data_IF_337747158874
#
_entry.id   IF_337747158874
#
_cell.length_a   1.000
_cell.length_b   1.000
_cell.length_c   1.000
_cell.angle_alpha   90.00
_cell.angle_beta   90.00
_cell.angle_gamma   90.00
#
_symmetry.space_group_name_H-M   'P 1'
#
loop_
_entity.id
_entity.type
_entity.pdbx_description
1 polymer ?
#
# COMPACT_ATOMS: atom_id res chain seq x y z
N UNK A 1 -11.46 -1.98 -9.21
CA UNK A 1 -11.30 -3.12 -8.03
C UNK A 1 -11.74 -4.39 -8.30
N UNK A 2 -11.54 -5.80 -8.33
CA UNK A 2 -11.45 -7.44 -7.98
C UNK A 2 -12.61 -7.05 -7.00
N UNK A 3 -13.83 -7.71 -6.69
CA UNK A 3 -14.62 -8.66 -5.61
C UNK A 3 -13.70 -9.37 -4.79
N UNK A 4 -12.80 -8.29 -3.85
CA UNK A 4 -12.20 -8.83 -2.93
C UNK A 4 -12.40 -9.43 -1.54
N UNK A 5 -12.88 -10.18 -1.49
CA UNK A 5 -13.69 -11.21 -0.11
C UNK A 5 -13.09 -10.95 0.75
N UNK A 6 -12.03 -10.27 0.93
CA UNK A 6 -11.22 -10.41 2.59
C UNK A 6 -11.12 -8.51 2.51
N UNK A 7 -11.04 -8.01 1.50
CA UNK A 7 -10.99 -6.46 2.29
C UNK A 7 -9.79 -5.80 1.70
N UNK A 8 -9.56 -4.80 2.33
CA UNK A 8 -8.28 -3.72 1.96
C UNK A 8 -7.80 -3.85 3.23
N UNK A 9 -6.70 -3.91 3.00
CA UNK A 9 -5.42 -3.26 4.04
C UNK A 9 -4.41 -2.15 3.70
N UNK A 10 -4.60 -0.82 4.13
CA UNK A 10 -3.60 0.14 4.36
C UNK A 10 -2.64 -0.25 4.95
N UNK A 11 -1.22 0.25 4.39
CA UNK A 11 0.06 -0.24 4.86
C UNK A 11 0.66 1.05 4.50
N UNK A 12 0.62 2.08 5.71
CA UNK A 12 2.07 3.25 5.64
C UNK A 12 3.27 2.53 6.22
N UNK A 13 4.26 3.09 5.55
CA UNK A 13 5.83 2.79 5.11
C UNK A 13 5.71 1.11 4.85
N UNK A 14 4.81 0.84 3.46
CA UNK A 14 5.03 -0.10 2.45
C UNK A 14 6.12 -0.30 2.09
N UNK A 15 7.14 0.68 1.74
CA UNK A 15 8.71 0.39 1.39
C UNK A 15 9.90 -0.09 1.70
N UNK A 16 9.71 -0.40 3.29
CA UNK A 16 10.79 -0.87 3.85
C UNK A 16 10.34 -1.79 5.34
N UNK A 17 11.43 -2.07 5.51
CA UNK A 17 10.87 -2.96 7.15
C UNK A 17 9.84 -3.60 7.15
N UNK A 18 9.41 -3.30 8.37
CA UNK A 18 8.03 -4.26 8.93
C UNK A 18 7.22 -3.84 7.84
N UNK A 19 6.65 -2.79 7.32
CA UNK A 19 5.61 -2.22 6.16
C UNK A 19 5.60 -3.37 5.13
N UNK A 20 6.72 -3.11 4.84
CA UNK A 20 6.96 -4.53 3.26
C UNK A 20 7.21 -5.90 4.05
N UNK A 21 6.81 -6.48 5.07
CA UNK A 21 7.06 -7.59 5.72
C UNK A 21 5.38 -8.03 5.44
N UNK A 22 4.83 -6.91 6.42
CA UNK A 22 3.32 -6.88 6.25
C UNK A 22 2.47 -6.43 4.53
N UNK A 23 2.88 -5.97 4.01
CA UNK A 23 2.40 -6.02 2.30
C UNK A 23 2.40 -7.30 2.28
N UNK A 24 3.52 -7.74 2.11
CA UNK A 24 4.29 -9.18 0.95
C UNK A 24 3.11 -10.41 1.97
N UNK A 25 3.01 -10.50 2.91
CA UNK A 25 1.85 -11.59 3.75
C UNK A 25 0.64 -11.10 3.28
N UNK A 26 0.08 -10.07 3.41
CA UNK A 26 -1.30 -9.92 3.22
C UNK A 26 -1.81 -10.47 1.71
N UNK A 27 -0.56 -9.53 0.93
CA UNK A 27 -1.11 -10.17 -0.36
C UNK A 27 -1.03 -11.41 -0.67
N UNK A 28 0.03 -12.04 -0.16
CA UNK A 28 0.12 -13.69 -0.27
C UNK A 28 -1.43 -14.08 0.72
N UNK A 29 -1.83 -13.72 1.36
CA UNK A 29 -3.36 -14.04 1.76
C UNK A 29 -4.28 -13.54 1.12
N UNK A 30 -4.27 -13.65 -0.37
CA UNK A 30 -5.50 -12.69 -0.88
C UNK A 30 -6.12 -11.20 0.07
N UNK A 31 -5.54 -10.49 0.25
CA UNK A 31 -6.10 -9.01 0.42
C UNK A 31 -5.78 -8.36 -0.61
N UNK A 32 -6.20 -7.17 -0.94
CA UNK A 32 -6.25 -5.67 -1.50
C UNK A 32 -5.23 -5.28 -0.47
N UNK A 33 -3.83 -4.82 -0.97
CA UNK A 33 -3.05 -4.27 -0.25
C UNK A 33 -2.98 -2.84 -0.56
N UNK A 34 -3.50 -1.96 0.11
CA UNK A 34 -2.22 -0.48 -0.75
C UNK A 34 -1.97 0.22 0.19
N UNK A 35 0.05 0.00 -0.49
CA UNK A 35 1.02 0.40 0.84
C UNK A 35 1.26 1.90 -0.15
N UNK A 36 1.48 2.82 1.42
CA UNK A 36 1.73 3.98 1.62
C UNK A 36 3.15 4.74 1.82
N UNK A 37 3.76 5.12 0.98
CA UNK A 37 5.11 5.04 1.27
C UNK A 37 6.05 6.44 0.44
N UNK A 38 7.24 7.52 1.24
CA UNK A 38 7.08 8.16 0.73
C UNK A 38 7.93 8.29 -0.73
N UNK A 39 8.44 6.70 -1.04
CA UNK A 39 9.18 6.46 -2.58
C UNK A 39 9.09 4.95 -2.45
N UNK A 40 9.17 4.57 -3.57
CA UNK A 40 9.41 2.75 -4.08
C UNK A 40 9.96 2.26 -4.34
N UNK A 41 10.77 3.34 -5.07
CA UNK A 41 12.23 2.92 -5.91
C UNK A 41 12.90 1.61 -5.67
N UNK A 42 13.10 1.00 -4.04
CA UNK A 42 14.04 0.66 -3.85
C UNK A 42 13.39 -1.25 -3.73
N UNK A 43 12.24 -1.18 -3.98
CA UNK A 43 11.67 -2.22 -4.10
C UNK A 43 10.16 -2.28 -5.31
N UNK A 44 10.19 -4.10 -5.75
CA UNK A 44 9.49 -4.06 -6.58
C UNK A 44 8.46 -5.30 -5.69
N UNK A 45 7.24 -4.97 -5.76
CA UNK A 45 6.08 -5.74 -4.70
C UNK A 45 5.52 -5.94 -6.56
N UNK A 46 5.75 -7.24 -6.86
CA UNK A 46 4.50 -7.83 -7.42
C UNK A 46 3.50 -8.67 -7.39
N UNK A 47 2.09 -8.15 -7.36
CA UNK A 47 0.91 -8.66 -6.50
C UNK A 47 -0.10 -8.45 -7.33
N UNK A 48 -1.01 -8.73 -7.62
CA UNK A 48 -2.08 -8.47 -8.47
C UNK A 48 -3.37 -7.58 -7.61
N UNK A 49 -3.23 -8.06 -6.50
CA UNK A 49 -4.04 -7.14 -5.33
C UNK A 49 -3.34 -6.01 -4.67
N UNK A 50 -2.07 -5.63 -5.20
CA UNK A 50 -1.17 -4.46 -4.61
C UNK A 50 -1.58 -3.15 -5.50
N UNK A 51 -1.48 -2.37 -4.66
CA UNK A 51 -1.69 -0.91 -5.44
C UNK A 51 -0.71 -0.53 -4.25
N UNK A 52 -0.47 0.81 -4.90
CA UNK A 52 0.25 2.05 -4.06
C UNK A 52 0.35 3.63 -4.31
N UNK A 53 0.22 4.08 -3.57
CA UNK A 53 0.12 5.59 -3.68
C UNK A 53 1.77 6.40 -2.74
N UNK A 54 1.96 6.68 -3.53
CA UNK A 54 3.71 7.82 -3.13
C UNK A 54 3.02 8.74 -2.41
N UNK A 55 3.27 8.51 -1.20
CA UNK A 55 2.80 10.15 -0.21
C UNK A 55 4.14 10.22 1.35
N UNK A 56 3.81 11.85 1.06
CA UNK A 56 4.47 12.14 2.53
C UNK A 56 3.53 12.47 3.55
N UNK A 57 3.71 11.62 4.66
CA UNK A 57 2.71 11.34 5.72
C UNK A 57 3.02 12.68 6.72
N UNK A 58 4.10 13.23 6.12
CA UNK A 58 4.38 14.42 7.20
C UNK A 58 3.16 15.87 7.02
N UNK A 59 2.80 15.35 5.86
CA UNK A 59 2.11 16.98 4.88
C UNK A 59 0.52 15.83 4.72
N UNK A 60 -0.05 15.96 6.10
CA UNK A 60 -1.24 15.35 5.95
C UNK A 60 -2.28 16.09 5.03
N UNK A 61 -2.16 17.80 4.80
CA UNK A 61 -2.98 18.89 4.54
C UNK A 61 -3.39 18.07 2.83
N UNK A 62 -2.90 17.32 2.44
CA UNK A 62 -2.62 16.94 1.10
C UNK A 62 -3.02 15.39 0.78
N UNK A 63 -3.28 14.72 1.86
CA UNK A 63 -3.55 13.09 2.05
C UNK A 63 -5.25 13.28 1.33
N UNK A 64 -6.43 13.77 1.56
CA UNK A 64 -7.50 13.48 0.71
C UNK A 64 -7.01 13.45 -0.91
N UNK A 65 -6.82 14.67 -1.41
CA UNK A 65 -6.70 14.58 -2.88
C UNK A 65 -5.51 13.56 -3.39
N UNK A 66 -4.99 12.91 -2.08
CA UNK A 66 -3.93 11.80 -2.87
C UNK A 66 -4.88 9.90 -2.85
N UNK A 67 -5.89 10.58 -1.67
CA UNK A 67 -6.51 9.12 -1.87
C UNK A 67 -7.66 8.93 -2.89
N UNK A 68 -8.19 9.80 -3.54
CA UNK A 68 -9.60 10.50 -3.80
C UNK A 68 -9.24 9.56 -5.23
N UNK A 69 -8.51 8.55 -5.73
CA UNK A 69 -8.10 7.90 -6.65
C UNK A 69 -8.56 6.71 -7.23
#
# INVERSE_FOLDING_TARGET
>A
MSENEKGLVVVSGASSGIGLAMTNKYSGKGYSVLGLAKEFDSVEITHEDFSSVEIDLAHLDKLPNELDR
#
